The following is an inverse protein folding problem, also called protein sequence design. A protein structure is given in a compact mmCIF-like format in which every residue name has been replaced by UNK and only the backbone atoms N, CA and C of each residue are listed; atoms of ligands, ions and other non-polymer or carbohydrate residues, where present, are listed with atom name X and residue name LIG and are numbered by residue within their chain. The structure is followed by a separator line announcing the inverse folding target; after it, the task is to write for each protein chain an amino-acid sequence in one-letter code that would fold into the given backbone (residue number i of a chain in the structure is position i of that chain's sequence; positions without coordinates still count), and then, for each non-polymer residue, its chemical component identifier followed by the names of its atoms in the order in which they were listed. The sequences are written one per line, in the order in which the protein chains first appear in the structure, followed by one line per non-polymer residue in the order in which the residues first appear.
data_IF_588185363357
#
_entry.id   IF_588185363357
#
_cell.length_a   1.000
_cell.length_b   1.000
_cell.length_c   1.000
_cell.angle_alpha   90.00
_cell.angle_beta   90.00
_cell.angle_gamma   90.00
#
_symmetry.space_group_name_H-M   'P 1'
#
loop_
_entity.id
_entity.type
_entity.pdbx_description
1 polymer ?
#
# COMPACT_ATOMS: atom_id res chain seq x y z
N UNK A 1 32.86 32.24 -7.18
CA UNK A 1 32.12 31.69 -8.37
C UNK A 1 31.44 30.91 -7.91
N UNK A 2 29.84 30.89 -7.99
CA UNK A 2 28.48 30.47 -8.17
C UNK A 2 28.47 29.29 -6.97
N UNK A 3 27.98 28.88 -6.47
CA UNK A 3 27.09 28.26 -5.81
C UNK A 3 25.88 27.62 -6.28
N UNK A 4 25.85 26.64 -7.22
CA UNK A 4 24.36 26.43 -7.76
C UNK A 4 23.18 26.28 -6.50
N UNK A 5 22.36 27.25 -6.51
CA UNK A 5 21.05 26.61 -6.03
C UNK A 5 20.09 25.76 -6.81
N UNK A 6 19.80 24.65 -6.89
CA UNK A 6 19.37 24.06 -7.37
C UNK A 6 17.51 23.74 -6.92
N UNK A 7 16.95 25.41 -7.12
CA UNK A 7 15.58 25.50 -7.40
C UNK A 7 14.46 24.64 -7.51
N UNK A 8 14.33 23.42 -7.27
CA UNK A 8 13.92 22.16 -8.10
C UNK A 8 12.11 22.50 -7.32
N UNK A 9 11.48 23.69 -7.36
CA UNK A 9 10.30 24.12 -7.30
C UNK A 9 9.31 23.03 -7.86
N UNK A 10 8.99 21.80 -6.90
CA UNK A 10 8.18 20.37 -7.64
C UNK A 10 6.90 21.26 -7.39
N UNK A 11 5.94 21.88 -8.44
CA UNK A 11 4.90 21.64 -8.59
C UNK A 11 3.95 20.42 -8.18
N UNK A 12 3.34 20.86 -6.93
CA UNK A 12 2.72 19.25 -6.52
C UNK A 12 1.20 20.15 -7.18
N UNK A 13 1.15 18.88 -8.04
CA UNK A 13 0.09 18.70 -8.95
C UNK A 13 -1.15 18.41 -8.03
N UNK A 14 -2.00 19.31 -8.15
CA UNK A 14 -3.54 18.97 -7.54
C UNK A 14 -4.49 17.90 -6.96
N UNK A 15 -3.63 16.93 -8.15
CA UNK A 15 -4.29 15.55 -8.14
C UNK A 15 -3.55 14.76 -7.24
N UNK A 16 -2.64 15.19 -6.02
CA UNK A 16 -2.29 14.45 -4.97
C UNK A 16 -2.84 14.37 -3.77
N UNK A 17 -4.03 15.11 -3.34
CA UNK A 17 -5.11 15.06 -2.40
C UNK A 17 -5.63 13.76 -2.50
N UNK A 18 -5.84 13.20 -3.62
CA UNK A 18 -6.50 12.21 -4.07
C UNK A 18 -6.44 11.01 -4.02
N UNK A 19 -4.72 10.51 -3.99
CA UNK A 19 -4.29 9.25 -4.68
C UNK A 19 -3.61 8.35 -3.31
N UNK A 20 -4.70 7.42 -3.20
CA UNK A 20 -5.23 6.37 -2.12
C UNK A 20 -4.34 4.76 -2.78
N UNK A 21 -4.06 4.80 -4.00
CA UNK A 21 -2.99 3.27 -4.07
C UNK A 21 -1.89 3.17 -4.40
N UNK A 22 -1.36 2.64 -3.52
CA UNK A 22 -0.29 2.68 -3.69
C UNK A 22 0.68 1.01 -4.08
N UNK A 23 1.93 1.11 -4.87
CA UNK A 23 2.65 -0.18 -5.39
C UNK A 23 3.92 0.33 -4.29
N UNK A 24 4.49 -0.72 -3.03
CA UNK A 24 5.43 -0.56 -2.36
C UNK A 24 6.20 -1.89 -2.95
N UNK A 25 7.89 -2.08 -3.46
CA UNK A 25 8.62 -3.12 -3.44
C UNK A 25 8.92 -3.84 -2.11
N UNK A 26 8.39 -4.69 -2.22
CA UNK A 26 8.38 -6.02 -1.13
C UNK A 26 9.47 -7.27 -1.11
N UNK A 27 10.52 -6.82 -0.57
CA UNK A 27 11.81 -8.09 -1.14
C UNK A 27 11.43 -9.21 -0.70
N UNK A 28 10.80 -10.45 -0.99
CA UNK A 28 10.76 -11.71 -0.38
C UNK A 28 12.18 -12.71 -0.53
N UNK A 29 12.60 -13.38 0.36
CA UNK A 29 13.73 -13.75 0.91
C UNK A 29 13.58 -15.05 -0.27
N UNK A 30 14.55 -15.77 -0.68
CA UNK A 30 14.24 -16.81 -1.56
C UNK A 30 13.78 -18.06 -0.85
N UNK A 31 14.41 -18.56 0.28
CA UNK A 31 13.61 -19.34 1.48
C UNK A 31 12.09 -19.39 1.61
N UNK A 32 11.47 -18.19 0.96
CA UNK A 32 10.10 -17.78 1.71
C UNK A 32 9.75 -17.77 0.70
N UNK A 33 10.35 -17.18 -0.57
CA UNK A 33 9.98 -16.86 -2.01
C UNK A 33 9.47 -18.48 -2.36
N UNK A 34 8.31 -19.29 -3.42
CA UNK A 34 7.46 -20.27 -3.53
C UNK A 34 8.64 -20.05 -5.41
N UNK A 35 9.77 -20.74 -5.29
CA UNK A 35 10.42 -19.95 -6.63
C UNK A 35 10.14 -21.27 -8.10
N UNK A 36 9.69 -22.48 -7.10
CA UNK A 36 9.32 -23.41 -8.54
C UNK A 36 7.19 -22.75 -8.66
N UNK A 37 6.76 -22.24 -7.44
CA UNK A 37 5.45 -22.10 -7.33
C UNK A 37 4.99 -20.54 -8.29
N UNK A 38 3.87 -20.01 -7.56
CA UNK A 38 3.27 -18.49 -7.73
C UNK A 38 4.23 -17.49 -7.99
N UNK A 39 5.69 -17.74 -7.34
CA UNK A 39 6.75 -16.97 -7.65
C UNK A 39 7.54 -17.18 -9.29
N UNK A 40 7.26 -18.09 -9.77
CA UNK A 40 8.03 -18.68 -11.26
C UNK A 40 7.14 -18.14 -12.00
N UNK A 41 6.01 -18.09 -11.96
CA UNK A 41 4.71 -17.23 -12.93
C UNK A 41 4.57 -16.09 -13.18
N UNK A 42 4.84 -15.28 -11.73
CA UNK A 42 4.91 -14.26 -11.43
C UNK A 42 6.08 -13.55 -11.74
N UNK A 43 7.32 -13.94 -12.28
CA UNK A 43 8.54 -14.00 -12.83
C UNK A 43 7.99 -13.88 -14.28
N UNK A 44 7.67 -14.81 -15.41
CA UNK A 44 7.40 -15.05 -15.96
C UNK A 44 6.14 -14.00 -16.45
N UNK A 45 5.47 -13.49 -15.80
CA UNK A 45 4.43 -12.53 -16.03
C UNK A 45 4.97 -11.32 -16.10
N UNK A 46 6.03 -11.00 -15.26
CA UNK A 46 7.09 -10.04 -15.47
C UNK A 46 5.89 -9.17 -13.87
N UNK A 47 5.31 -9.76 -13.24
CA UNK A 47 4.67 -9.25 -12.13
C UNK A 47 5.66 -9.12 -10.67
N UNK A 48 6.88 -10.06 -10.71
CA UNK A 48 7.90 -9.94 -10.15
C UNK A 48 8.98 -10.06 -10.49
N UNK A 49 10.43 -9.42 -9.66
CA UNK A 49 11.74 -9.17 -10.52
C UNK A 49 12.48 -10.10 -9.59
N UNK A 50 13.24 -11.05 -9.75
CA UNK A 50 14.27 -11.95 -9.52
C UNK A 50 15.61 -10.85 -8.87
N UNK A 51 16.21 -10.58 -7.79
CA UNK A 51 17.85 -10.03 -6.95
C UNK A 51 18.21 -11.09 -6.81
N UNK A 52 19.16 -11.98 -7.66
CA UNK A 52 20.28 -12.68 -6.95
C UNK A 52 21.14 -11.78 -6.30
N UNK A 53 21.38 -11.04 -6.02
CA UNK A 53 22.68 -10.17 -5.31
C UNK A 53 22.06 -10.46 -3.96
N UNK A 54 20.43 -9.85 -3.91
CA UNK A 54 20.25 -9.73 -2.62
C UNK A 54 19.38 -11.15 -2.05
N UNK A 55 19.39 -12.21 -3.15
CA UNK A 55 18.66 -13.36 -2.59
C UNK A 55 17.19 -13.11 -2.26
N UNK A 56 16.46 -12.41 -3.14
CA UNK A 56 14.96 -12.26 -3.35
C UNK A 56 14.65 -11.98 -4.03
N UNK A 57 13.71 -12.30 -4.05
CA UNK A 57 12.33 -11.84 -5.62
C UNK A 57 11.50 -10.49 -5.39
N UNK A 58 11.29 -9.93 -6.07
CA UNK A 58 10.87 -8.45 -5.15
C UNK A 58 9.31 -8.42 -6.28
N UNK A 59 8.31 -8.00 -5.16
CA UNK A 59 6.70 -8.25 -5.63
C UNK A 59 6.70 -6.45 -5.69
N UNK A 60 5.78 -6.18 -5.80
CA UNK A 60 4.98 -5.05 -5.78
C UNK A 60 3.62 -5.34 -4.84
N UNK A 61 3.59 -4.68 -3.68
CA UNK A 61 2.43 -5.29 -2.70
C UNK A 61 1.91 -3.70 -2.71
N UNK A 62 0.17 -4.26 -3.08
CA UNK A 62 -0.51 -3.05 -2.90
C UNK A 62 -1.18 -3.10 -1.96
N UNK A 63 -1.06 -1.73 -1.43
CA UNK A 63 -1.91 -0.41 -0.12
C UNK A 63 -3.07 -0.03 -0.99
N UNK A 64 -4.67 0.57 -0.13
CA UNK A 64 -5.17 1.42 0.05
C UNK A 64 -4.87 2.00 0.89
N UNK A 65 -4.72 3.21 1.19
CA UNK A 65 -4.68 4.08 2.25
C UNK A 65 -5.99 5.07 2.31
N UNK A 66 -6.75 4.16 3.81
CA UNK A 66 -7.99 5.08 3.62
C UNK A 66 -7.43 6.16 4.47
N UNK A 67 -8.88 7.31 4.10
CA UNK A 67 -9.38 8.31 4.24
C UNK A 67 -10.03 8.55 5.63
N UNK A 68 -10.15 9.83 6.25
CA UNK A 68 -10.94 9.75 7.66
C UNK A 68 -12.30 9.60 6.78
N UNK A 69 -13.54 8.75 7.50
CA UNK A 69 -14.60 8.47 7.41
C UNK A 69 -14.67 7.76 5.81
N UNK A 70 -14.06 6.77 5.57
CA UNK A 70 -14.27 6.47 4.29
C UNK A 70 -14.50 4.40 5.04
N UNK A 71 -14.17 4.25 6.10
CA UNK A 71 -14.46 2.97 6.50
C UNK A 71 -15.65 2.87 6.56
N UNK A 72 -16.02 3.75 7.60
CA UNK A 72 -17.76 4.35 7.92
C UNK A 72 -18.00 3.94 6.80
N UNK A 73 -18.26 4.43 5.54
CA UNK A 73 -18.88 4.87 4.14
C UNK A 73 -18.59 3.09 4.10
N UNK A 74 -17.84 2.63 3.68
CA UNK A 74 -17.65 1.38 3.25
C UNK A 74 -18.90 0.07 4.19
N UNK A 75 -18.49 0.68 5.58
CA UNK A 75 -19.41 -0.28 6.23
C UNK A 75 -21.28 -0.13 6.42
N UNK A 76 -21.22 1.29 5.99
CA UNK A 76 -22.57 1.86 6.40
C UNK A 76 -23.54 1.22 6.02
N UNK A 77 -24.02 0.00 4.87
CA UNK A 77 -24.96 -0.55 4.27
C UNK A 77 -24.64 -2.22 4.57
N UNK A 78 -23.63 -2.31 5.89
CA UNK A 78 -24.14 -3.37 6.74
C UNK A 78 -25.41 -3.96 7.36
N UNK A 79 -26.15 -4.90 7.58
CA UNK A 79 -27.41 -4.36 8.11
C UNK A 79 -27.32 -5.24 9.55
N UNK A 80 -26.25 -5.95 9.51
CA UNK A 80 -25.65 -6.12 11.13
C UNK A 80 -25.02 -6.31 12.02
N UNK A 81 -24.75 -4.85 11.66
CA UNK A 81 -23.36 -4.53 12.41
C UNK A 81 -23.70 -2.82 12.91
N UNK A 82 -22.84 -2.28 13.88
CA UNK A 82 -23.35 -1.05 13.82
C UNK A 82 -21.99 -0.86 14.28
N UNK A 83 -21.92 0.35 13.65
CA UNK A 83 -20.43 1.49 14.63
C UNK A 83 -20.15 2.04 16.03
N UNK A 84 -19.70 1.50 16.60
CA UNK A 84 -19.57 1.62 18.07
C UNK A 84 -18.26 2.91 18.16
N UNK A 85 -17.61 2.70 17.88
CA UNK A 85 -16.24 4.16 18.12
C UNK A 85 -15.82 4.00 16.70
N UNK A 86 -14.82 5.39 16.52
CA UNK A 86 -13.72 5.46 15.11
C UNK A 86 -13.04 6.10 15.74
N UNK A 87 -11.47 5.89 15.50
CA UNK A 87 -10.43 6.49 15.78
C UNK A 87 -9.35 6.50 15.07
N UNK A 88 -8.53 7.44 15.33
CA UNK A 88 -7.00 7.16 14.59
C UNK A 88 -5.69 6.93 15.26
N UNK A 89 -4.61 5.81 15.36
CA UNK A 89 -3.94 5.47 16.16
C UNK A 89 -2.91 4.92 15.64
N UNK A 90 -1.57 5.35 15.73
CA UNK A 90 -0.04 4.69 14.62
C UNK A 90 -0.43 5.33 12.96
N UNK A 91 -1.06 5.97 12.82
CA UNK A 91 -1.40 6.48 11.61
C UNK A 91 -2.32 5.66 10.26
N UNK A 92 -3.48 4.49 11.44
CA UNK A 92 -4.49 4.26 11.21
C UNK A 92 -5.89 4.56 11.29
N UNK A 93 -6.18 4.36 10.24
CA UNK A 93 -8.02 4.60 10.53
C UNK A 93 -8.25 3.61 11.41
N UNK A 94 -9.33 3.40 12.55
CA UNK A 94 -9.48 2.13 13.20
C UNK A 94 -11.20 2.61 13.48
N UNK A 95 -12.10 1.39 12.64
CA UNK A 95 -13.63 1.42 13.79
C UNK A 95 -13.57 0.07 14.57
N UNK A 96 -14.37 0.25 14.98
CA UNK A 96 -15.14 -0.89 16.40
C UNK A 96 -16.43 -0.97 15.91
N UNK A 97 -16.91 -2.35 15.16
CA UNK A 97 -18.19 -2.68 14.98
C UNK A 97 -18.55 -3.90 16.31
N UNK A 98 -19.89 -3.07 16.82
CA UNK A 98 -20.62 -4.22 17.67
C UNK A 98 -21.64 -5.20 16.31
N UNK A 99 -21.61 -6.46 16.82
CA UNK A 99 -23.15 -6.73 15.86
C UNK A 99 -24.25 -6.80 16.48
N UNK A 100 -24.93 -6.74 15.30
CA UNK A 100 -26.75 -6.45 15.97
C UNK A 100 -27.50 -7.48 16.51
#
# INVERSE_FOLDING_TARGET
MTAAACSDSLSMDENDKTQQEYFVPWHLPFHRAEISGASAAALQNGLAKKDDKKGTVVYNRYYHIFVEGELQRLVADMKNAAIVDQFYDKSNWCIVLEKL
#
